data_IF_569355358988
#
_entry.id   IF_569355358988
#
_cell.length_a   1.000
_cell.length_b   1.000
_cell.length_c   1.000
_cell.angle_alpha   90.00
_cell.angle_beta   90.00
_cell.angle_gamma   90.00
#
_symmetry.space_group_name_H-M   'P 1'
#
loop_
_entity.id
_entity.type
_entity.pdbx_description
1 polymer ?
#
# COMPACT_ATOMS: atom_id res chain seq x y z
N UNK A 1 56.53 40.71 -56.65
CA UNK A 1 56.72 41.13 -54.94
C UNK A 1 55.64 41.85 -54.11
N UNK A 2 55.48 41.57 -52.92
CA UNK A 2 55.99 40.23 -52.13
C UNK A 2 55.26 39.98 -51.09
N UNK A 3 55.79 38.63 -51.05
CA UNK A 3 55.18 37.58 -49.74
C UNK A 3 54.00 37.48 -49.02
N UNK A 4 53.33 35.91 -49.14
CA UNK A 4 52.32 35.60 -48.45
C UNK A 4 53.15 35.40 -46.83
N UNK A 5 52.57 35.34 -45.75
CA UNK A 5 52.73 34.51 -44.70
C UNK A 5 51.06 33.81 -44.03
N UNK A 6 50.81 33.04 -43.81
CA UNK A 6 49.74 32.14 -42.63
C UNK A 6 50.02 32.15 -41.31
N UNK A 7 49.21 31.15 -40.66
CA UNK A 7 49.06 31.09 -39.11
C UNK A 7 48.63 32.48 -38.31
N UNK A 8 47.43 31.88 -37.64
CA UNK A 8 47.43 31.41 -36.86
C UNK A 8 45.72 30.83 -36.60
N UNK A 9 45.73 29.80 -36.51
CA UNK A 9 44.21 28.70 -35.82
C UNK A 9 44.18 29.29 -34.62
N UNK A 10 42.94 29.75 -34.08
CA UNK A 10 42.00 29.74 -33.22
C UNK A 10 40.58 29.39 -33.09
N UNK A 11 40.62 28.02 -33.24
CA UNK A 11 39.09 27.20 -32.51
C UNK A 11 38.60 27.76 -31.65
N UNK A 12 37.39 28.32 -31.31
CA UNK A 12 36.43 28.68 -30.47
C UNK A 12 35.23 27.74 -30.53
N UNK A 13 35.41 26.64 -30.40
CA UNK A 13 34.28 25.77 -29.96
C UNK A 13 33.60 26.33 -28.30
N UNK A 14 32.69 26.51 -28.15
CA UNK A 14 32.04 26.59 -27.42
C UNK A 14 31.94 25.00 -26.45
N UNK A 15 32.52 25.33 -25.36
CA UNK A 15 32.27 24.02 -24.61
C UNK A 15 31.28 23.59 -23.86
N UNK A 16 30.32 22.81 -24.66
CA UNK A 16 29.13 22.44 -24.39
C UNK A 16 29.23 21.79 -22.50
N UNK A 17 29.29 21.91 -21.98
CA UNK A 17 28.69 21.39 -20.43
C UNK A 17 27.79 20.81 -20.95
N UNK A 18 27.87 19.45 -21.26
CA UNK A 18 26.91 18.60 -21.05
C UNK A 18 26.58 17.92 -19.57
N UNK A 19 25.53 18.68 -18.58
CA UNK A 19 25.02 18.60 -17.31
C UNK A 19 24.29 17.23 -17.74
N UNK A 20 25.10 16.12 -17.23
CA UNK A 20 24.90 14.62 -17.14
C UNK A 20 23.96 15.01 -15.30
N UNK A 21 22.35 14.88 -16.08
CA UNK A 21 21.41 15.11 -15.04
C UNK A 21 21.40 13.50 -14.90
N UNK A 22 22.20 13.10 -14.07
CA UNK A 22 22.03 11.92 -12.86
C UNK A 22 20.67 12.01 -12.15
N UNK A 23 19.63 11.34 -13.08
CA UNK A 23 18.61 11.14 -12.84
C UNK A 23 18.94 9.92 -11.45
N UNK A 24 19.61 10.03 -11.10
CA UNK A 24 19.53 8.81 -9.62
C UNK A 24 18.30 9.07 -9.38
N UNK A 25 17.27 7.97 -9.81
CA UNK A 25 16.13 7.58 -8.96
C UNK A 25 16.51 7.23 -7.62
N UNK A 26 16.68 8.41 -6.70
CA UNK A 26 16.59 8.35 -4.98
C UNK A 26 15.45 6.92 -4.80
N UNK A 27 15.32 5.61 -4.74
CA UNK A 27 14.40 4.76 -4.16
C UNK A 27 14.34 5.67 -2.96
N UNK A 28 13.37 6.44 -2.79
CA UNK A 28 12.86 7.13 -1.45
C UNK A 28 12.33 6.01 -0.30
N UNK A 29 13.52 6.03 0.26
CA UNK A 29 13.13 4.95 1.38
C UNK A 29 11.87 6.00 2.22
N UNK A 30 10.38 5.91 1.71
CA UNK A 30 9.69 6.22 2.55
C UNK A 30 9.55 5.28 3.79
N UNK A 31 10.35 5.84 4.83
CA UNK A 31 9.57 5.62 6.61
C UNK A 31 8.21 6.57 6.61
N UNK A 32 7.55 5.52 7.15
CA UNK A 32 6.61 5.40 7.98
C UNK A 32 5.62 6.74 8.33
N UNK A 33 5.37 7.19 7.16
CA UNK A 33 4.21 8.11 7.14
C UNK A 33 3.49 8.41 5.76
N UNK A 34 2.78 7.74 5.38
CA UNK A 34 2.09 7.89 4.39
C UNK A 34 1.33 9.50 4.11
N UNK A 35 1.18 10.23 3.32
CA UNK A 35 0.27 11.52 3.09
C UNK A 35 -1.04 10.96 2.77
N UNK A 36 -2.54 11.55 2.99
CA UNK A 36 -3.67 11.12 2.82
C UNK A 36 -4.14 11.07 1.64
N UNK A 37 -3.52 11.70 0.35
CA UNK A 37 -3.48 11.88 -0.76
C UNK A 37 -3.21 11.06 -1.34
N UNK A 38 -1.75 10.32 -0.75
CA UNK A 38 -1.00 9.04 -1.36
C UNK A 38 -1.79 8.07 -0.97
N UNK A 39 -2.52 7.34 0.45
CA UNK A 39 -3.67 6.31 0.52
C UNK A 39 -4.70 6.47 -0.26
N UNK A 40 -5.66 7.72 -0.54
CA UNK A 40 -6.56 7.78 -0.85
C UNK A 40 -6.37 7.25 -2.66
N UNK A 41 -5.43 7.61 -3.19
CA UNK A 41 -5.00 7.46 -4.44
C UNK A 41 -4.48 6.02 -4.85
N UNK A 42 -4.10 5.30 -3.25
CA UNK A 42 -4.23 3.41 -3.92
C UNK A 42 -4.98 2.94 -4.37
N UNK A 43 -4.28 2.04 -5.62
CA UNK A 43 -5.06 1.16 -6.73
C UNK A 43 -5.89 0.13 -5.76
N UNK A 44 -7.14 -0.03 -7.02
CA UNK A 44 -7.82 -1.32 -6.12
C UNK A 44 -7.37 -2.76 -6.31
N UNK A 45 -6.22 -2.96 -7.49
CA UNK A 45 -5.66 -4.15 -8.17
C UNK A 45 -4.33 -3.57 -8.20
N UNK A 46 -3.35 -3.81 -7.85
CA UNK A 46 -1.67 -4.27 -7.88
C UNK A 46 -1.20 -5.22 -8.68
N UNK A 47 -0.13 -5.46 -9.21
CA UNK A 47 0.43 -6.54 -9.87
C UNK A 47 2.01 -6.50 -9.17
N UNK A 48 2.05 -7.84 -8.70
CA UNK A 48 3.08 -7.97 -8.14
C UNK A 48 3.96 -9.36 -7.88
N UNK A 49 5.01 -9.78 -8.54
CA UNK A 49 5.73 -10.93 -9.14
C UNK A 49 4.47 -11.70 -9.98
N UNK A 50 4.15 -10.52 -11.24
CA UNK A 50 2.88 -11.74 -12.08
C UNK A 50 2.16 -12.04 -11.36
N UNK A 51 1.61 -11.77 -10.14
CA UNK A 51 0.30 -12.38 -9.61
C UNK A 51 -0.65 -11.00 -9.70
N UNK A 52 -1.39 -10.54 -10.13
CA UNK A 52 -2.65 -10.15 -9.21
C UNK A 52 -3.30 -9.81 -8.61
N UNK A 53 -3.12 -9.43 -7.41
CA UNK A 53 -3.75 -8.78 -6.00
C UNK A 53 -4.85 -8.08 -5.78
N UNK A 54 -6.38 -8.27 -5.28
CA UNK A 54 -7.15 -7.76 -4.80
C UNK A 54 -7.53 -7.95 -3.15
N UNK A 55 -7.91 -6.71 -3.20
CA UNK A 55 -8.59 -6.68 -1.65
C UNK A 55 -10.24 -7.12 -1.32
N UNK A 56 -10.75 -8.36 -0.32
CA UNK A 56 -11.66 -8.34 0.01
C UNK A 56 -11.67 -7.76 1.67
N UNK A 57 -12.54 -7.43 2.25
CA UNK A 57 -12.66 -7.18 3.90
C UNK A 57 -13.96 -7.40 4.61
N UNK A 58 -13.58 -7.46 5.73
CA UNK A 58 -15.23 -7.88 6.91
C UNK A 58 -15.12 -6.47 7.85
N UNK A 59 -15.20 -5.70 8.28
CA UNK A 59 -14.83 -4.73 9.12
C UNK A 59 -16.39 -4.64 9.40
N UNK A 60 -16.33 -4.75 11.25
CA UNK A 60 -17.24 -4.95 11.91
C UNK A 60 -17.13 -3.96 13.76
N UNK A 61 -17.90 -3.92 14.16
CA UNK A 61 -17.90 -3.71 15.51
C UNK A 61 -19.19 -4.51 16.44
N UNK A 62 -18.63 -5.24 17.84
CA UNK A 62 -19.26 -6.11 18.44
C UNK A 62 -20.15 -5.62 19.65
N UNK A 63 -21.38 -5.55 19.71
CA UNK A 63 -21.93 -5.11 20.81
C UNK A 63 -22.67 -6.36 21.87
N UNK A 64 -22.10 -7.59 21.64
CA UNK A 64 -22.72 -8.53 22.57
C UNK A 64 -21.71 -9.60 22.88
N UNK A 65 -21.90 -10.53 23.73
CA UNK A 65 -22.78 -10.55 24.82
C UNK A 65 -22.35 -9.77 26.04
N UNK A 66 -21.42 -9.34 26.23
CA UNK A 66 -20.74 -8.45 27.42
C UNK A 66 -19.92 -7.16 26.58
N UNK A 67 -20.69 -6.23 26.50
CA UNK A 67 -19.78 -4.89 25.72
C UNK A 67 -20.52 -3.90 26.66
N UNK A 68 -18.97 -2.68 27.03
CA UNK A 68 -19.31 -1.59 27.19
C UNK A 68 -21.15 -0.87 26.34
N UNK A 69 -21.82 0.15 27.14
CA UNK A 69 -22.74 0.98 26.09
C UNK A 69 -22.32 1.48 24.91
N UNK A 70 -21.20 1.38 24.30
CA UNK A 70 -21.04 2.21 23.13
C UNK A 70 -20.26 0.86 22.44
N UNK A 71 -20.41 -0.27 22.62
CA UNK A 71 -19.86 -1.43 22.05
C UNK A 71 -18.17 -1.62 21.90
N UNK A 72 -17.69 -2.75 21.68
CA UNK A 72 -16.29 -2.99 21.77
C UNK A 72 -15.32 -2.17 20.32
N UNK A 73 -14.27 -1.89 20.49
CA UNK A 73 -13.42 -1.46 19.31
C UNK A 73 -13.81 -2.12 17.53
N UNK A 74 -13.50 -1.41 16.82
CA UNK A 74 -13.60 -1.87 15.33
C UNK A 74 -12.92 -2.78 15.21
N UNK A 75 -13.05 -3.71 14.35
CA UNK A 75 -12.21 -5.05 14.37
C UNK A 75 -11.99 -4.97 12.56
N UNK A 76 -11.25 -5.58 12.16
CA UNK A 76 -11.32 -5.56 10.58
C UNK A 76 -10.50 -6.92 10.14
N UNK A 77 -10.90 -8.04 9.13
CA UNK A 77 -10.32 -9.32 8.61
C UNK A 77 -10.19 -8.43 7.66
N UNK A 78 -9.53 -8.73 6.93
CA UNK A 78 -9.10 -8.39 5.60
C UNK A 78 -8.35 -9.24 4.91
N UNK A 79 -8.64 -9.62 3.79
CA UNK A 79 -8.43 -10.86 2.83
C UNK A 79 -7.62 -10.60 1.64
N UNK A 80 -6.52 -10.69 1.31
CA UNK A 80 -5.48 -10.57 -0.12
C UNK A 80 -6.24 -11.75 -1.30
N UNK A 81 -6.31 -11.63 -1.97
CA UNK A 81 -6.64 -12.53 -3.03
C UNK A 81 -5.47 -12.69 -3.85
N UNK A 82 -5.20 -13.44 -4.13
CA UNK A 82 -4.06 -13.37 -5.53
C UNK A 82 -4.78 -14.21 -7.03
N UNK A 83 -5.05 -13.23 -7.82
CA UNK A 83 -6.22 -13.68 -8.97
C UNK A 83 -5.63 -14.61 -9.92
N UNK A 84 -6.44 -15.51 -10.16
CA UNK A 84 -6.06 -16.30 -11.65
C UNK A 84 -4.81 -17.42 -11.06
N UNK A 85 -4.31 -16.99 -9.41
CA UNK A 85 -3.38 -17.71 -8.65
C UNK A 85 -4.08 -19.20 -7.96
N UNK A 86 -3.31 -20.25 -8.11
CA UNK A 86 -3.92 -21.67 -7.01
C UNK A 86 -3.22 -21.45 -5.65
N UNK A 87 -2.13 -20.57 -5.82
CA UNK A 87 -1.49 -20.12 -4.37
C UNK A 87 -1.11 -19.09 -4.28
N UNK A 88 -1.50 -18.20 -2.97
CA UNK A 88 -1.04 -17.17 -2.78
C UNK A 88 0.80 -17.31 -2.56
N UNK A 89 1.43 -16.04 -3.24
CA UNK A 89 2.96 -16.11 -3.13
C UNK A 89 3.34 -16.15 -1.80
N UNK A 90 4.23 -16.76 -1.09
CA UNK A 90 4.88 -16.68 0.20
C UNK A 90 5.94 -15.84 0.15
N UNK A 91 6.06 -15.24 -0.76
CA UNK A 91 7.36 -13.99 -0.74
C UNK A 91 6.50 -12.55 -0.65
N UNK A 92 5.41 -12.70 -0.92
CA UNK A 92 4.79 -11.44 -0.30
C UNK A 92 4.03 -11.45 1.17
N UNK A 93 4.38 -9.60 1.75
CA UNK A 93 4.27 -9.87 2.94
C UNK A 93 3.13 -8.75 3.01
N UNK A 94 2.24 -8.77 4.23
CA UNK A 94 1.20 -7.47 4.64
C UNK A 94 1.51 -7.51 6.11
N UNK A 95 2.23 -5.81 6.64
CA UNK A 95 1.90 -5.52 7.53
C UNK A 95 1.71 -4.27 8.12
N UNK A 96 0.99 -3.35 7.39
CA UNK A 96 0.50 -1.92 7.42
C UNK A 96 -1.12 -2.11 6.99
N UNK A 97 -1.91 -1.57 7.88
CA UNK A 97 -3.06 -1.35 7.35
C UNK A 97 -3.78 0.41 7.92
N UNK A 98 -4.45 0.96 7.17
CA UNK A 98 -5.09 2.17 6.84
C UNK A 98 -6.22 1.60 7.14
N UNK A 99 -6.64 2.46 7.72
CA UNK A 99 -8.68 2.63 7.29
C UNK A 99 -9.21 4.24 7.58
N UNK A 100 -9.52 4.80 6.16
CA UNK A 100 -9.86 6.54 6.36
C UNK A 100 -11.25 6.30 6.57
N UNK A 101 -12.10 6.93 7.79
CA UNK A 101 -13.17 7.55 7.33
C UNK A 101 -13.17 9.11 7.43
N UNK A 102 -13.43 9.33 6.39
CA UNK A 102 -13.75 11.02 5.70
C UNK A 102 -12.23 11.52 5.96
N UNK A 103 -11.69 12.15 7.11
CA UNK A 103 -10.46 12.85 7.42
C UNK A 103 -9.87 11.91 8.63
N UNK A 104 -10.80 11.34 9.26
CA UNK A 104 -9.75 10.50 10.15
C UNK A 104 -9.01 9.33 9.51
N UNK A 105 -7.76 9.12 10.11
CA UNK A 105 -7.17 7.92 9.96
C UNK A 105 -7.10 6.87 11.19
N UNK A 106 -7.22 5.36 10.53
CA UNK A 106 -6.78 4.96 11.84
C UNK A 106 -5.66 3.82 11.35
N UNK A 107 -4.23 4.27 11.42
CA UNK A 107 -2.95 3.58 11.17
C UNK A 107 -2.85 1.93 12.25
N UNK A 108 -2.71 1.02 11.73
CA UNK A 108 -1.87 -0.22 12.69
C UNK A 108 -1.26 -1.35 12.12
N UNK A 109 -0.98 -2.36 12.74
CA UNK A 109 -0.26 -3.62 12.05
C UNK A 109 -1.44 -4.71 13.05
N UNK A 110 -1.40 -5.55 11.59
CA UNK A 110 -1.65 -7.04 12.01
C UNK A 110 -1.50 -7.59 13.65
N UNK A 111 -2.43 -8.42 13.86
CA UNK A 111 -2.42 -9.45 15.27
C UNK A 111 -1.87 -10.63 14.57
N UNK A 112 -1.15 -10.89 15.75
CA UNK A 112 0.00 -12.16 15.33
C UNK A 112 -1.17 -13.57 14.81
N UNK A 113 -2.54 -13.45 14.38
CA UNK A 113 -3.39 -14.50 14.19
C UNK A 113 -2.73 -15.02 12.89
N UNK A 114 -2.29 -16.43 13.05
CA UNK A 114 -2.03 -17.03 11.95
C UNK A 114 -3.23 -17.26 11.40
N UNK A 115 -3.72 -17.31 10.63
CA UNK A 115 -4.65 -17.77 9.99
C UNK A 115 -4.18 -17.95 8.79
N UNK A 116 -3.27 -19.25 8.78
CA UNK A 116 -3.08 -20.13 7.35
C UNK A 116 -3.83 -20.22 6.42
N UNK A 117 -4.02 -19.54 5.36
CA UNK A 117 -4.95 -19.73 4.20
C UNK A 117 -5.85 -21.14 4.72
N UNK A 118 -6.98 -21.86 4.85
CA UNK A 118 -7.52 -22.80 5.11
C UNK A 118 -7.39 -23.45 3.61
N UNK A 119 -6.78 -24.83 3.91
CA UNK A 119 -6.30 -25.74 3.00
C UNK A 119 -8.19 -25.78 1.73
N UNK A 120 -8.68 -24.93 2.11
CA UNK A 120 -10.32 -24.52 1.37
C UNK A 120 -10.09 -23.55 0.80
N UNK A 121 -8.81 -21.96 0.69
CA UNK A 121 -8.90 -21.25 0.18
C UNK A 121 -7.38 -20.78 -0.33
N UNK A 122 -6.40 -21.70 -0.57
CA UNK A 122 -4.96 -21.35 -0.86
C UNK A 122 -4.69 -20.16 -1.44
N UNK A 123 -5.80 -19.41 -2.27
CA UNK A 123 -4.70 -18.33 -2.71
C UNK A 123 -5.37 -16.89 -2.33
N UNK A 124 -5.72 -17.32 -1.02
CA UNK A 124 -5.88 -16.27 0.36
C UNK A 124 -4.99 -15.83 1.27
N UNK A 125 -4.46 -14.62 1.59
CA UNK A 125 -3.74 -14.42 2.77
C UNK A 125 -4.71 -13.45 3.49
N UNK A 126 -5.06 -14.13 4.64
CA UNK A 126 -6.30 -13.22 5.74
C UNK A 126 -5.21 -12.99 6.80
N UNK A 127 -5.48 -11.71 7.23
CA UNK A 127 -5.33 -10.63 8.28
C UNK A 127 -6.00 -10.47 9.08
N UNK A 128 -5.67 -9.47 10.27
CA UNK A 128 -6.74 -9.45 11.34
C UNK A 128 -6.01 -8.31 11.69
N UNK A 129 -6.91 -7.70 12.15
CA UNK A 129 -6.30 -6.13 12.53
C UNK A 129 -7.85 -5.70 13.91
N UNK A 130 -7.23 -5.40 15.28
CA UNK A 130 -8.41 -5.20 16.13
C UNK A 130 -7.86 -4.02 17.06
N UNK A 131 -8.77 -3.46 17.91
CA UNK A 131 -8.18 -2.22 18.62
C UNK A 131 -8.88 -0.97 18.28
N UNK A 132 -9.37 -1.41 17.07
CA UNK A 132 -9.39 0.37 16.19
C UNK A 132 -10.82 0.99 16.72
N UNK A 133 -10.69 2.43 16.23
CA UNK A 133 -11.65 3.13 16.53
C UNK A 133 -13.03 3.02 17.01
N UNK A 134 -13.76 3.51 17.33
CA UNK A 134 -15.24 3.71 18.19
C UNK A 134 -15.98 3.98 16.97
N UNK A 135 -15.50 4.05 15.91
CA UNK A 135 -16.58 4.67 14.81
C UNK A 135 -17.63 3.93 14.68
N UNK A 136 -18.75 4.74 13.92
CA UNK A 136 -20.47 4.05 14.11
C UNK A 136 -20.33 3.31 12.62
N UNK A 137 -21.08 2.19 13.40
CA UNK A 137 -21.81 1.23 12.50
C UNK A 137 -22.96 1.53 11.46
N UNK A 138 -22.31 1.44 10.33
CA UNK A 138 -23.47 1.84 9.09
C UNK A 138 -22.97 2.87 8.30
N UNK A 139 -21.65 3.19 8.56
CA UNK A 139 -20.85 3.86 7.75
C UNK A 139 -19.88 2.59 6.78
N UNK A 140 -19.50 3.95 5.47
CA UNK A 140 -18.45 3.13 4.61
C UNK A 140 -17.24 3.77 4.63
N UNK A 141 -15.97 3.09 4.89
CA UNK A 141 -14.66 3.24 4.82
C UNK A 141 -13.80 3.06 3.87
N UNK A 142 -13.01 3.47 3.33
CA UNK A 142 -12.06 2.89 2.72
C UNK A 142 -10.58 2.24 3.36
N UNK A 143 -10.21 1.29 3.00
CA UNK A 143 -9.41 0.15 3.40
C UNK A 143 -8.20 0.23 2.57
N UNK A 144 -7.02 0.40 3.28
CA UNK A 144 -5.36 0.29 2.48
C UNK A 144 -4.74 -0.52 3.29
N UNK A 145 -4.40 -1.56 2.75
CA UNK A 145 -2.50 -2.00 2.97
C UNK A 145 -1.16 -1.72 2.56
N UNK A 146 0.14 -2.01 3.45
CA UNK A 146 0.82 -2.36 2.38
C UNK A 146 0.90 -3.25 1.82
N UNK A 147 1.90 -3.61 1.28
CA UNK A 147 2.17 -4.64 0.11
C UNK A 147 3.74 -4.63 0.27
N UNK A 148 4.61 -5.85 0.79
CA UNK A 148 5.90 -5.82 0.32
C UNK A 148 6.48 -7.22 -0.22
N UNK A 149 7.28 -6.97 -1.90
CA UNK A 149 7.46 -8.33 -2.24
C UNK A 149 9.04 -8.45 -1.06
N UNK A 150 9.59 -9.79 -1.86
CA UNK A 150 10.80 -10.28 -1.84
C UNK A 150 12.35 -9.51 -1.76
N UNK A 151 12.17 -8.39 -2.63
CA UNK A 151 13.12 -7.24 -3.12
C UNK A 151 12.85 -6.22 -2.01
N UNK A 152 12.01 -6.05 -1.21
CA UNK A 152 11.76 -5.27 -0.03
C UNK A 152 11.16 -3.73 -1.02
N UNK A 153 10.19 -4.19 -2.34
CA UNK A 153 9.56 -2.92 -2.90
C UNK A 153 8.24 -2.89 -2.20
N UNK A 154 7.57 -1.44 -2.19
CA UNK A 154 6.34 -1.55 -1.18
C UNK A 154 5.34 -1.28 -2.16
N UNK A 155 4.08 -1.15 -1.89
CA UNK A 155 3.00 -1.22 -2.80
C UNK A 155 1.67 -0.96 -1.95
N UNK A 156 0.87 -0.48 -2.14
CA UNK A 156 -0.54 0.03 -1.76
C UNK A 156 -1.66 -0.51 -2.38
N UNK A 157 -2.12 -1.19 -1.46
CA UNK A 157 -3.75 -1.94 -2.26
C UNK A 157 -4.92 -1.55 -1.67
N UNK A 158 -6.18 -0.96 -2.32
CA UNK A 158 -6.56 -0.50 -1.71
C UNK A 158 -8.55 -1.16 -1.98
N UNK A 159 -9.14 -1.14 -1.02
CA UNK A 159 -10.66 -1.51 -1.33
C UNK A 159 -11.85 -0.05 -1.55
N UNK A 160 -12.44 0.59 -1.86
CA UNK A 160 -13.08 1.27 -1.15
C UNK A 160 -14.59 1.39 -0.81
N UNK A 161 -15.01 2.44 0.07
CA UNK A 161 -16.23 1.85 0.67
C UNK A 161 -16.88 0.75 1.11
N UNK A 162 -16.57 0.45 2.21
CA UNK A 162 -16.39 -0.66 3.20
C UNK A 162 -17.24 -0.48 4.51
N UNK A 163 -18.35 -1.13 4.04
CA UNK A 163 -19.01 -0.78 5.28
C UNK A 163 -18.62 -1.31 6.75
N UNK A 164 -18.75 -0.68 7.54
CA UNK A 164 -18.39 -0.77 8.84
C UNK A 164 -19.89 -1.70 9.80
N UNK A 165 -19.97 -3.01 9.98
CA UNK A 165 -20.58 -3.69 10.58
C UNK A 165 -20.82 -3.53 12.15
N UNK A 166 -22.49 -3.96 11.93
CA UNK A 166 -22.57 -4.14 13.60
C UNK A 166 -23.02 -5.96 13.80
N UNK A 167 -22.07 -5.97 15.08
CA UNK A 167 -22.67 -8.06 15.18
C UNK A 167 -23.33 -7.22 16.73
N UNK A 168 -24.59 -8.15 16.99
CA UNK A 168 -24.94 -8.10 18.07
C UNK A 168 -25.13 -10.00 18.60
#
# INVERSE_FOLDING_TARGET
MLKVNPKILATLLPLIIVALFNLGCKAREISGNYPMDTLQSAPEQIEVQNTKLTLETYLWRDFMPISPPDGKPLIAVIRIKAQDSMEFPTSIISDKLWIINGQEIWETEFTNEEQIASNSTPSLLEKVARGGPKWESGVEVDVIIRIIDENNHTYLLKTSNQLINRTD
#
